data_IF_453713644854
#
_entry.id   IF_453713644854
#
_cell.length_a   1.000
_cell.length_b   1.000
_cell.length_c   1.000
_cell.angle_alpha   90.00
_cell.angle_beta   90.00
_cell.angle_gamma   90.00
#
_symmetry.space_group_name_H-M   'P 1'
#
loop_
_entity.id
_entity.type
_entity.pdbx_description
1 polymer ?
#
# COMPACT_ATOMS: atom_id res chain seq x y z
N UNK A 1 75.31 -6.63 -17.51
CA UNK A 1 74.39 -6.38 -16.57
C UNK A 1 73.31 -7.73 -17.27
N UNK A 2 73.19 -8.83 -16.07
CA UNK A 2 71.76 -9.98 -16.95
C UNK A 2 70.58 -8.85 -15.79
N UNK A 3 69.98 -9.22 -17.12
CA UNK A 3 68.00 -8.97 -16.31
C UNK A 3 67.38 -9.84 -15.46
N UNK A 4 67.13 -9.30 -14.43
CA UNK A 4 66.03 -10.86 -13.77
C UNK A 4 64.72 -11.00 -14.12
N UNK A 5 64.57 -11.97 -14.69
CA UNK A 5 62.80 -11.85 -15.00
C UNK A 5 61.94 -11.25 -13.84
N UNK A 6 60.65 -10.47 -13.79
CA UNK A 6 60.00 -10.47 -12.63
C UNK A 6 58.96 -11.45 -12.73
N UNK A 7 58.47 -12.38 -11.78
CA UNK A 7 57.31 -13.14 -11.76
C UNK A 7 56.37 -12.13 -11.32
N UNK A 8 55.54 -12.80 -12.39
CA UNK A 8 54.03 -11.43 -12.37
C UNK A 8 53.12 -12.71 -11.32
N UNK A 9 53.30 -13.74 -11.05
CA UNK A 9 52.41 -14.34 -10.10
C UNK A 9 52.43 -14.53 -8.50
N UNK A 10 51.46 -14.59 -8.04
CA UNK A 10 51.70 -14.57 -6.38
C UNK A 10 51.62 -16.11 -5.44
N UNK A 11 52.84 -15.86 -4.85
CA UNK A 11 53.19 -17.41 -4.18
C UNK A 11 51.83 -18.60 -4.03
N UNK A 12 51.78 -19.58 -4.21
CA UNK A 12 51.18 -20.22 -3.97
C UNK A 12 50.80 -20.18 -2.45
N UNK A 13 51.32 -20.22 -1.04
CA UNK A 13 51.01 -20.08 0.26
C UNK A 13 50.32 -18.67 0.41
N UNK A 14 50.50 -17.01 -0.27
CA UNK A 14 49.47 -16.36 -0.31
C UNK A 14 48.43 -16.37 -0.91
N UNK A 15 47.78 -17.54 -2.20
CA UNK A 15 47.16 -17.66 -2.86
C UNK A 15 46.34 -18.24 -1.60
N UNK A 16 46.51 -19.49 -1.19
CA UNK A 16 45.97 -20.20 0.27
C UNK A 16 45.12 -19.55 1.41
N UNK A 17 45.81 -17.71 1.34
CA UNK A 17 44.85 -17.34 2.64
C UNK A 17 43.40 -17.21 2.67
N UNK A 18 42.51 -16.91 3.43
CA UNK A 18 41.31 -16.80 3.29
C UNK A 18 40.78 -15.51 2.82
N UNK A 19 41.74 -14.27 2.65
CA UNK A 19 41.46 -13.15 2.05
C UNK A 19 41.41 -13.06 0.53
N UNK A 20 42.79 -13.64 0.57
CA UNK A 20 42.91 -14.11 -1.08
C UNK A 20 41.66 -14.95 -2.21
N UNK A 21 41.33 -15.79 -1.61
CA UNK A 21 40.06 -16.88 -1.28
C UNK A 21 38.57 -15.93 -1.61
N UNK A 22 38.41 -15.57 -0.40
CA UNK A 22 37.16 -14.15 -0.50
C UNK A 22 37.02 -13.49 -1.46
N UNK A 23 37.93 -12.60 -2.28
CA UNK A 23 37.98 -12.25 -2.94
C UNK A 23 38.03 -13.04 -4.20
N UNK A 24 38.55 -13.94 -4.36
CA UNK A 24 38.34 -14.80 -6.10
C UNK A 24 36.81 -15.62 -5.92
N UNK A 25 36.05 -15.78 -4.34
CA UNK A 25 34.95 -16.27 -4.60
C UNK A 25 34.02 -15.22 -4.64
N UNK A 26 34.31 -13.92 -4.16
CA UNK A 26 33.32 -12.52 -4.73
C UNK A 26 33.43 -12.45 -6.15
N UNK A 27 34.58 -12.86 -6.43
CA UNK A 27 34.66 -12.55 -8.38
C UNK A 27 34.13 -13.30 -8.87
N UNK A 28 34.32 -14.12 -8.60
CA UNK A 28 33.18 -15.40 -9.11
C UNK A 28 31.98 -16.03 -9.26
N UNK A 29 31.77 -15.25 -8.05
CA UNK A 29 29.94 -15.27 -7.54
C UNK A 29 29.46 -14.20 -8.04
N UNK A 30 30.33 -12.86 -8.59
CA UNK A 30 30.03 -11.51 -9.55
C UNK A 30 29.51 -12.57 -11.36
N UNK A 31 30.80 -13.42 -11.47
CA UNK A 31 30.51 -13.73 -12.79
C UNK A 31 29.59 -14.42 -12.97
N UNK A 32 28.84 -15.30 -11.90
CA UNK A 32 28.44 -16.54 -12.15
C UNK A 32 26.39 -15.44 -12.20
N UNK A 33 26.43 -14.60 -11.01
CA UNK A 33 25.39 -14.00 -10.94
C UNK A 33 24.95 -12.77 -12.58
N UNK A 34 25.92 -12.45 -13.10
CA UNK A 34 25.78 -11.82 -14.31
C UNK A 34 25.62 -12.95 -15.56
N UNK A 35 26.30 -13.93 -15.47
CA UNK A 35 25.69 -14.91 -16.13
C UNK A 35 24.48 -15.59 -16.49
N UNK A 36 23.95 -15.77 -15.24
CA UNK A 36 22.73 -15.82 -14.80
C UNK A 36 21.63 -14.77 -15.74
N UNK A 37 21.88 -13.37 -15.18
CA UNK A 37 20.71 -12.69 -15.18
C UNK A 37 21.32 -12.42 -17.26
N UNK A 38 22.32 -12.66 -17.56
CA UNK A 38 22.26 -12.91 -19.21
C UNK A 38 21.47 -13.84 -19.76
N UNK A 39 21.28 -14.79 -19.52
CA UNK A 39 20.94 -16.06 -19.14
C UNK A 39 19.56 -15.86 -19.69
N UNK A 40 18.77 -15.24 -18.48
CA UNK A 40 17.16 -14.73 -18.27
C UNK A 40 16.67 -13.49 -19.66
N UNK A 41 18.34 -12.34 -19.28
CA UNK A 41 17.42 -11.11 -20.43
C UNK A 41 17.57 -11.41 -21.77
N UNK A 42 18.72 -13.02 -22.32
CA UNK A 42 18.31 -13.32 -23.58
C UNK A 42 17.07 -13.98 -23.91
N UNK A 43 16.73 -15.02 -22.79
CA UNK A 43 15.64 -15.81 -22.97
C UNK A 43 14.27 -14.95 -22.55
N UNK A 44 14.23 -13.47 -21.86
CA UNK A 44 13.32 -12.60 -21.32
C UNK A 44 12.91 -12.04 -23.12
N UNK A 45 11.42 -12.38 -23.98
CA UNK A 45 11.01 -11.52 -24.63
C UNK A 45 10.48 -10.40 -23.90
N UNK A 46 10.59 -9.14 -24.67
CA UNK A 46 10.19 -7.99 -24.16
C UNK A 46 8.72 -7.57 -25.49
N UNK A 47 7.80 -7.31 -24.78
CA UNK A 47 6.65 -6.80 -25.64
C UNK A 47 6.24 -5.31 -25.44
N UNK A 48 7.21 -4.51 -26.52
CA UNK A 48 7.06 -3.13 -26.56
C UNK A 48 5.61 -2.72 -26.64
N UNK A 49 5.17 -2.11 -25.70
CA UNK A 49 3.58 -1.40 -25.67
C UNK A 49 3.77 0.00 -26.10
N UNK A 50 5.19 0.71 -26.89
CA UNK A 50 4.67 1.94 -27.25
C UNK A 50 3.91 2.00 -28.25
N UNK A 51 2.52 2.51 -27.74
CA UNK A 51 1.72 3.32 -28.92
C UNK A 51 0.59 2.10 -29.32
N UNK A 52 0.13 1.09 -28.19
CA UNK A 52 -1.01 0.59 -28.41
C UNK A 52 -2.19 0.37 -27.16
N UNK A 53 -3.10 1.46 -27.48
CA UNK A 53 -4.02 1.79 -26.25
C UNK A 53 -4.67 0.32 -25.54
N UNK A 54 -3.97 -0.21 -24.89
CA UNK A 54 -4.44 -1.65 -24.76
C UNK A 54 -5.94 -0.81 -23.54
N UNK A 55 -7.34 -1.50 -23.95
CA UNK A 55 -8.44 -0.97 -23.39
C UNK A 55 -8.19 -1.48 -21.98
N UNK A 56 -7.81 -0.84 -21.03
CA UNK A 56 -8.14 -0.83 -19.49
C UNK A 56 -9.44 -2.19 -18.86
N UNK A 57 -9.01 -3.15 -18.69
CA UNK A 57 -10.11 -4.07 -17.56
C UNK A 57 -11.08 -3.08 -16.95
N UNK A 58 -12.15 -3.17 -16.73
CA UNK A 58 -13.26 -1.71 -15.92
C UNK A 58 -12.96 -2.78 -14.64
N UNK A 59 -12.48 -3.63 -14.40
CA UNK A 59 -12.18 -4.41 -13.00
C UNK A 59 -10.79 -5.44 -13.42
N UNK A 60 -9.52 -5.00 -12.11
CA UNK A 60 -8.62 -5.66 -12.25
C UNK A 60 -8.84 -6.41 -10.78
N UNK A 61 -8.66 -7.78 -11.08
CA UNK A 61 -9.28 -8.35 -9.74
C UNK A 61 -7.52 -9.02 -9.74
N UNK A 62 -6.86 -8.87 -8.64
CA UNK A 62 -5.69 -9.68 -8.29
C UNK A 62 -5.63 -10.26 -7.69
N UNK A 63 -5.15 -11.75 -7.63
CA UNK A 63 -5.33 -12.84 -7.10
C UNK A 63 -4.18 -12.76 -5.94
N UNK A 64 -3.82 -12.20 -4.96
CA UNK A 64 -2.93 -12.43 -3.78
C UNK A 64 -3.17 -14.12 -3.26
N UNK A 65 -1.72 -14.52 -3.11
CA UNK A 65 -1.40 -15.93 -2.32
C UNK A 65 -1.69 -15.68 -1.15
N UNK A 66 -1.70 -14.47 -0.29
CA UNK A 66 -1.62 -14.09 0.83
C UNK A 66 -2.58 -13.36 1.60
N UNK A 67 -2.92 -14.01 3.17
CA UNK A 67 -3.94 -13.73 3.50
C UNK A 67 -3.71 -12.09 4.49
N UNK A 68 -2.60 -11.73 4.11
CA UNK A 68 -2.02 -10.82 5.28
C UNK A 68 -2.69 -9.56 5.05
N UNK A 69 -2.98 -9.05 3.36
CA UNK A 69 -2.86 -7.97 3.18
C UNK A 69 -4.76 -7.99 4.01
N UNK A 70 -5.61 -9.08 3.50
CA UNK A 70 -6.70 -9.04 4.62
C UNK A 70 -7.04 -8.65 5.79
N UNK A 71 -6.21 -9.27 6.70
CA UNK A 71 -5.74 -8.98 8.18
C UNK A 71 -5.51 -7.41 8.00
N UNK A 72 -5.01 -6.59 6.97
CA UNK A 72 -5.01 -5.27 7.45
C UNK A 72 -5.98 -4.50 7.87
N UNK A 73 -6.90 -4.61 7.80
CA UNK A 73 -8.56 -4.62 8.41
C UNK A 73 -8.59 -5.27 9.56
N UNK A 74 -8.05 -6.33 9.94
CA UNK A 74 -7.87 -7.38 11.31
C UNK A 74 -6.81 -7.51 12.01
N UNK A 75 -6.28 -6.34 12.41
CA UNK A 75 -5.26 -6.32 13.34
C UNK A 75 -4.62 -7.71 13.40
N UNK A 76 -3.42 -7.64 12.61
CA UNK A 76 -2.33 -8.48 12.16
C UNK A 76 -1.57 -9.02 13.54
N UNK A 77 -2.07 -9.98 14.63
CA UNK A 77 -1.18 -9.46 15.61
C UNK A 77 0.28 -10.49 15.43
N UNK A 78 0.74 -10.32 15.99
CA UNK A 78 2.71 -11.21 16.17
C UNK A 78 2.63 -12.73 16.93
N UNK A 79 2.46 -13.54 15.83
CA UNK A 79 2.39 -14.73 16.12
C UNK A 79 3.23 -15.22 16.77
N UNK A 80 4.06 -14.73 17.47
CA UNK A 80 4.88 -15.36 18.82
C UNK A 80 4.58 -13.90 19.58
N UNK A 81 4.36 -14.54 20.97
CA UNK A 81 3.94 -14.44 21.82
C UNK A 81 4.89 -15.09 23.42
N UNK A 82 5.03 -14.63 24.30
CA UNK A 82 5.02 -15.26 25.67
C UNK A 82 3.59 -14.28 26.22
N UNK A 83 3.82 -14.64 27.79
CA UNK A 83 2.96 -14.62 29.20
C UNK A 83 3.22 -14.38 30.28
N UNK A 84 3.11 -13.78 31.20
CA UNK A 84 3.63 -14.03 32.57
C UNK A 84 5.02 -13.79 32.83
N UNK A 85 5.45 -12.72 32.09
CA UNK A 85 6.96 -12.67 31.87
C UNK A 85 7.99 -13.93 32.00
N UNK A 86 7.71 -15.04 31.15
CA UNK A 86 8.39 -16.21 30.90
C UNK A 86 9.43 -15.76 29.89
N UNK A 87 9.03 -14.45 28.95
CA UNK A 87 10.17 -14.21 28.50
C UNK A 87 10.10 -12.72 27.97
N UNK A 88 10.70 -11.79 29.12
CA UNK A 88 10.74 -10.59 28.34
C UNK A 88 11.40 -9.98 27.47
N UNK A 89 12.04 -10.65 26.59
CA UNK A 89 12.52 -9.97 24.94
C UNK A 89 11.35 -10.13 24.24
N UNK A 90 10.80 -11.27 24.15
CA UNK A 90 9.61 -11.53 23.36
C UNK A 90 8.42 -10.37 23.71
N UNK A 91 8.15 -10.48 25.27
CA UNK A 91 7.17 -9.62 25.77
C UNK A 91 7.14 -7.80 25.26
N UNK A 92 8.47 -7.29 25.11
CA UNK A 92 8.74 -5.90 24.37
C UNK A 92 8.86 -6.11 23.06
N UNK A 93 9.10 -6.89 22.09
CA UNK A 93 9.25 -6.86 20.79
C UNK A 93 7.84 -7.17 20.57
N UNK A 94 7.01 -7.83 21.01
CA UNK A 94 5.77 -7.91 20.67
C UNK A 94 4.70 -6.52 20.80
N UNK A 95 4.81 -6.14 22.28
CA UNK A 95 4.49 -4.81 22.50
C UNK A 95 4.90 -3.63 21.65
N UNK A 96 6.23 -3.37 21.43
CA UNK A 96 6.45 -2.46 20.49
C UNK A 96 6.33 -2.64 18.98
N UNK A 97 5.98 -3.78 18.24
CA UNK A 97 5.16 -4.15 17.10
C UNK A 97 3.75 -3.65 17.20
N UNK A 98 3.11 -4.03 18.11
CA UNK A 98 1.56 -3.50 18.17
C UNK A 98 1.60 -2.09 18.53
N UNK A 99 2.10 -1.33 19.01
CA UNK A 99 2.12 -0.23 19.36
C UNK A 99 2.78 0.81 17.98
N UNK A 100 3.85 0.42 17.18
CA UNK A 100 3.80 0.70 16.23
C UNK A 100 2.95 0.47 15.04
N UNK A 101 2.03 -0.39 14.75
CA UNK A 101 0.91 -0.58 13.93
C UNK A 101 -0.01 0.17 14.10
N UNK A 102 -0.37 0.29 15.24
CA UNK A 102 -1.63 1.23 15.82
C UNK A 102 -1.34 2.42 15.65
N UNK A 103 0.21 2.90 15.79
CA UNK A 103 0.80 4.41 15.42
C UNK A 103 0.57 4.67 13.87
N UNK A 104 1.09 3.71 13.02
CA UNK A 104 1.17 3.59 11.48
C UNK A 104 -1.02 3.92 11.33
N UNK A 105 -1.46 3.06 12.27
CA UNK A 105 -2.88 3.49 11.64
C UNK A 105 -3.40 4.85 11.63
N UNK A 106 -3.03 5.35 13.05
CA UNK A 106 -3.40 6.82 13.45
C UNK A 106 -3.26 7.34 12.71
N UNK A 107 -1.69 7.95 12.09
CA UNK A 107 -1.07 8.34 11.23
C UNK A 107 -1.63 8.50 9.92
N UNK A 108 -1.84 7.28 9.69
CA UNK A 108 -2.31 7.31 8.19
C UNK A 108 -3.99 8.05 8.03
N UNK A 109 -5.16 7.59 9.27
CA UNK A 109 -6.05 8.46 9.97
C UNK A 109 -5.90 9.89 9.78
N UNK A 110 -4.95 10.32 10.35
CA UNK A 110 -4.85 12.00 10.21
C UNK A 110 -4.29 12.44 9.07
N UNK A 111 -3.61 12.00 8.11
CA UNK A 111 -2.68 12.25 7.07
C UNK A 111 -4.32 12.06 6.12
N UNK A 112 -4.83 11.54 5.93
CA UNK A 112 -6.47 10.83 4.98
C UNK A 112 -7.39 12.02 5.52
N UNK A 113 -7.50 13.04 6.85
CA UNK A 113 -8.03 14.08 6.88
C UNK A 113 -7.28 15.64 6.79
N UNK A 114 -5.96 15.07 6.31
CA UNK A 114 -5.12 16.13 6.28
C UNK A 114 -5.54 17.11 4.36
N UNK A 115 -5.96 17.71 4.26
CA UNK A 115 -6.37 18.22 2.90
C UNK A 115 -5.08 19.61 2.87
N UNK A 116 -4.48 19.41 1.62
CA UNK A 116 -3.42 20.83 1.42
C UNK A 116 -4.64 22.33 1.32
N UNK A 117 -3.57 23.10 0.90
CA UNK A 117 -4.75 24.21 1.27
C UNK A 117 -4.74 25.15 -0.35
N UNK A 118 -3.84 23.98 -0.99
CA UNK A 118 -4.41 24.76 -2.88
C UNK A 118 -5.68 23.84 -2.91
N UNK A 119 -5.91 22.19 -2.12
CA UNK A 119 -6.99 21.25 -2.64
C UNK A 119 -7.90 21.84 -1.55
N UNK A 120 -8.10 22.43 -0.59
CA UNK A 120 -9.17 22.97 -0.01
C UNK A 120 -9.65 24.03 -0.72
N UNK A 121 -9.05 25.52 -1.74
CA UNK A 121 -9.10 25.63 -2.26
C UNK A 121 -9.89 25.97 -3.32
N UNK A 122 -9.98 24.78 -4.03
CA UNK A 122 -10.17 24.41 -5.45
C UNK A 122 -11.79 23.41 -4.82
N UNK A 123 -11.95 22.94 -3.98
CA UNK A 123 -12.95 22.58 -3.59
C UNK A 123 -14.18 23.75 -2.93
N UNK A 124 -13.70 24.10 -2.30
CA UNK A 124 -14.58 25.96 -2.20
C UNK A 124 -15.06 26.97 -3.18
N UNK A 125 -13.93 26.30 -4.32
CA UNK A 125 -13.94 27.43 -5.85
C UNK A 125 -14.93 26.30 -6.40
N UNK A 126 -15.01 25.23 -6.20
CA UNK A 126 -16.01 24.58 -7.18
C UNK A 126 -17.67 24.25 -6.49
N UNK A 127 -17.24 24.53 -5.11
CA UNK A 127 -18.67 24.52 -4.42
C UNK A 127 -19.43 25.96 -4.87
N UNK A 128 -18.63 27.05 -4.60
CA UNK A 128 -19.12 28.84 -4.73
C UNK A 128 -19.66 29.02 -6.64
N UNK A 129 -19.02 27.69 -7.35
CA UNK A 129 -19.68 27.71 -8.79
C UNK A 129 -20.49 27.30 -8.49
N UNK A 130 -21.42 26.14 -8.20
CA UNK A 130 -22.18 24.90 -8.16
C UNK A 130 -23.70 26.16 -7.43
N UNK A 131 -23.09 27.11 -6.43
CA UNK A 131 -24.09 28.36 -5.87
C UNK A 131 -24.58 29.32 -6.19
N UNK A 132 -23.58 29.72 -7.47
CA UNK A 132 -23.96 31.00 -8.55
C UNK A 132 -24.67 30.44 -9.67
N UNK A 133 -24.64 28.91 -9.86
CA UNK A 133 -25.51 28.18 -10.81
C UNK A 133 -27.20 28.40 -10.36
N UNK A 134 -27.33 28.07 -9.31
CA UNK A 134 -28.40 27.93 -8.80
C UNK A 134 -28.99 29.56 -8.08
N UNK A 135 -28.82 30.48 -7.67
CA UNK A 135 -29.33 32.04 -7.95
C UNK A 135 -29.90 32.44 -9.13
N UNK A 136 -29.68 31.98 -9.83
CA UNK A 136 -30.57 32.14 -11.54
C UNK A 136 -31.84 31.86 -11.68
N UNK A 137 -32.45 30.90 -10.90
CA UNK A 137 -33.59 30.09 -10.50
C UNK A 137 -34.20 30.05 -9.25
N UNK A 138 -34.89 31.10 -8.76
CA UNK A 138 -36.24 31.42 -7.93
C UNK A 138 -36.37 32.71 -7.37
N UNK A 139 -37.14 33.17 -8.00
CA UNK A 139 -37.75 34.87 -7.49
C UNK A 139 -39.34 34.20 -7.10
N UNK A 140 -39.51 33.53 -5.92
CA UNK A 140 -41.34 33.57 -5.88
C UNK A 140 -40.79 33.90 -4.38
N UNK A 141 -42.01 34.57 -4.11
CA UNK A 141 -42.12 35.42 -2.81
C UNK A 141 -43.08 34.79 -1.77
N UNK A 142 -42.60 34.31 -0.27
CA UNK A 142 -42.92 33.94 0.39
C UNK A 142 -43.76 34.44 1.21
N UNK A 143 -45.26 33.64 1.21
CA UNK A 143 -46.18 34.32 1.90
C UNK A 143 -45.92 33.89 3.50
N UNK A 144 -46.11 35.21 4.27
CA UNK A 144 -46.29 35.33 5.86
C UNK A 144 -47.42 34.59 6.13
N UNK A 145 -47.41 33.55 7.16
CA UNK A 145 -49.40 33.50 7.52
C UNK A 145 -48.56 32.77 8.43
N UNK A 146 -48.46 33.41 10.02
CA UNK A 146 -48.80 32.76 11.77
C UNK A 146 -49.57 32.00 11.64
N UNK A 147 -49.72 30.62 11.69
CA UNK A 147 -50.75 29.90 12.18
C UNK A 147 -49.99 28.72 12.52
N UNK A 148 -50.10 28.23 14.04
CA UNK A 148 -50.20 26.99 14.82
C UNK A 148 -50.78 25.93 14.23
N UNK A 149 -49.72 25.63 13.79
CA UNK A 149 -50.63 23.69 13.16
C UNK A 149 -50.65 22.69 14.58
N UNK A 150 -51.24 22.22 14.39
CA UNK A 150 -51.15 20.76 15.58
C UNK A 150 -49.95 19.65 15.25
N UNK A 151 -49.66 19.23 16.13
CA UNK A 151 -48.24 18.20 15.51
C UNK A 151 -48.96 16.58 14.83
N UNK A 152 -48.12 16.80 13.56
CA UNK A 152 -48.41 15.74 13.00
C UNK A 152 -48.61 14.18 14.04
N UNK A 153 -49.36 13.50 13.59
CA UNK A 153 -49.84 11.96 13.95
C UNK A 153 -49.04 11.13 14.10
N UNK A 154 -48.43 10.48 14.86
CA UNK A 154 -47.11 9.23 14.84
C UNK A 154 -47.70 8.44 13.58
N UNK A 155 -46.63 8.33 12.63
CA UNK A 155 -46.57 6.76 12.08
C UNK A 155 -46.92 5.88 11.96
N UNK A 156 -47.48 4.87 11.91
CA UNK A 156 -47.36 3.33 12.08
C UNK A 156 -46.08 2.91 12.00
N UNK A 157 -45.52 2.07 12.38
CA UNK A 157 -44.52 1.04 12.43
C UNK A 157 -44.28 -0.17 10.73
N UNK A 158 -42.98 0.27 10.62
CA UNK A 158 -42.53 -0.25 9.49
C UNK A 158 -43.35 -1.91 9.67
N UNK A 159 -43.81 -2.29 8.09
CA UNK A 159 -43.85 -3.95 8.44
C UNK A 159 -42.83 -4.98 8.29
N UNK A 160 -42.67 -6.34 9.06
CA UNK A 160 -41.39 -6.96 9.23
C UNK A 160 -41.08 -7.48 7.77
N UNK A 161 -39.77 -7.33 6.95
CA UNK A 161 -39.45 -7.66 5.97
C UNK A 161 -39.33 -9.45 5.86
N UNK A 162 -40.17 -9.80 5.03
CA UNK A 162 -39.83 -11.31 4.72
C UNK A 162 -38.83 -11.56 3.82
N UNK A 163 -38.03 -12.69 3.93
CA UNK A 163 -37.05 -12.85 3.25
C UNK A 163 -37.24 -13.81 1.56
N UNK A 164 -36.60 -13.67 0.80
CA UNK A 164 -37.35 -13.82 -0.48
C UNK A 164 -36.33 -14.70 -0.88
N UNK A 165 -36.38 -16.26 -0.76
CA UNK A 165 -35.82 -17.10 -1.67
C UNK A 165 -35.48 -16.50 -2.84
N UNK A 166 -34.60 -17.22 -3.35
CA UNK A 166 -34.29 -17.44 -4.67
C UNK A 166 -34.81 -18.81 -5.57
N UNK A 167 -35.32 -18.08 -6.90
CA UNK A 167 -36.29 -19.32 -7.83
C UNK A 167 -35.27 -19.95 -8.47
N UNK A 168 -35.24 -21.36 -8.58
CA UNK A 168 -34.45 -22.02 -9.25
C UNK A 168 -34.00 -21.80 -10.83
#
# INVERSE_FOLDING_TARGET
MAEIPHKKALSSKIMTMKFMQRQQEQETRQKLEKEQIRVVTEAHWVLDNAGVDLPKPKFQVEYEPSFLQMDVAERSNVGRVSFQKFNENVEKSASASVGKQQLDRELKREKAGEIDDDEMAEELALSNKAKKAKTVSSSKPKPTTNRRAPPPKAKAAPAPRTFMKPKE
#
